data_IF_499268250405
#
_entry.id   IF_499268250405
#
_cell.length_a   1.000
_cell.length_b   1.000
_cell.length_c   1.000
_cell.angle_alpha   90.00
_cell.angle_beta   90.00
_cell.angle_gamma   90.00
#
_symmetry.space_group_name_H-M   'P 1'
#
loop_
_entity.id
_entity.type
_entity.pdbx_description
1 polymer ?
#
# COMPACT_ATOMS: atom_id res chain seq x y z
N UNK A 1 -44.67 75.22 -27.67
CA UNK A 1 -43.21 75.28 -28.78
C UNK A 1 -41.86 75.29 -27.43
N UNK A 2 -42.00 73.74 -27.32
CA UNK A 2 -40.66 73.19 -26.07
C UNK A 2 -39.97 71.62 -26.62
N UNK A 3 -38.90 71.42 -26.61
CA UNK A 3 -38.13 70.50 -27.09
C UNK A 3 -37.75 69.62 -25.85
N UNK A 4 -38.18 68.81 -26.00
CA UNK A 4 -37.74 67.80 -24.53
C UNK A 4 -36.83 67.20 -24.91
N UNK A 5 -35.76 66.98 -23.83
CA UNK A 5 -34.53 66.55 -23.78
C UNK A 5 -34.57 65.41 -23.33
N UNK A 6 -34.59 64.25 -24.01
CA UNK A 6 -34.34 62.87 -23.70
C UNK A 6 -33.44 62.72 -22.47
N UNK A 7 -33.06 62.17 -21.84
CA UNK A 7 -31.97 62.07 -20.94
C UNK A 7 -31.88 60.43 -21.06
N UNK A 8 -30.88 59.95 -22.30
CA UNK A 8 -30.55 58.31 -22.11
C UNK A 8 -29.61 57.70 -20.81
N UNK A 9 -30.47 57.61 -20.20
CA UNK A 9 -29.65 56.45 -18.71
C UNK A 9 -28.93 55.30 -19.20
N UNK A 10 -27.31 55.14 -19.50
CA UNK A 10 -27.19 53.73 -20.02
C UNK A 10 -26.64 53.09 -18.52
N UNK A 11 -27.44 52.02 -18.17
CA UNK A 11 -27.56 51.11 -17.29
C UNK A 11 -26.28 50.03 -17.75
N UNK A 12 -25.01 50.44 -17.55
CA UNK A 12 -24.01 49.49 -18.06
C UNK A 12 -23.89 48.94 -16.63
N UNK A 13 -24.62 47.22 -16.84
CA UNK A 13 -24.68 46.05 -16.17
C UNK A 13 -23.36 45.43 -16.48
N UNK A 14 -22.51 45.63 -15.64
CA UNK A 14 -20.84 45.07 -15.36
C UNK A 14 -21.27 43.68 -14.75
N UNK A 15 -21.29 42.36 -15.78
CA UNK A 15 -21.34 41.28 -15.45
C UNK A 15 -20.17 41.20 -14.58
N UNK A 16 -19.72 40.94 -13.81
CA UNK A 16 -18.91 39.80 -13.02
C UNK A 16 -18.55 38.26 -13.09
N UNK A 17 -18.07 38.23 -14.28
CA UNK A 17 -17.90 36.82 -14.01
C UNK A 17 -16.86 36.50 -12.96
N UNK A 18 -17.78 35.86 -11.99
CA UNK A 18 -16.65 35.37 -11.16
C UNK A 18 -16.02 33.67 -11.90
N UNK A 19 -14.92 33.68 -12.46
CA UNK A 19 -14.73 32.47 -12.86
C UNK A 19 -14.34 31.43 -11.62
N UNK A 20 -15.33 30.83 -11.11
CA UNK A 20 -14.92 29.63 -9.92
C UNK A 20 -14.19 29.13 -11.15
N UNK A 21 -12.73 28.96 -10.75
CA UNK A 21 -11.94 28.12 -11.37
C UNK A 21 -11.65 27.36 -9.67
N UNK A 22 -11.90 26.15 -9.57
CA UNK A 22 -12.01 25.29 -8.53
C UNK A 22 -10.63 24.52 -9.10
N UNK A 23 -9.71 25.28 -8.96
CA UNK A 23 -8.37 24.18 -8.75
C UNK A 23 -8.38 23.74 -7.43
N UNK A 24 -8.86 22.27 -7.42
CA UNK A 24 -8.24 21.64 -6.45
C UNK A 24 -6.81 22.01 -6.12
N UNK A 25 -6.63 22.65 -5.46
CA UNK A 25 -5.16 22.96 -4.98
C UNK A 25 -4.70 21.69 -4.27
N UNK A 26 -3.45 21.11 -4.79
CA UNK A 26 -2.73 20.02 -4.39
C UNK A 26 -2.33 20.33 -3.06
N UNK A 27 -3.10 21.04 -1.86
CA UNK A 27 -2.18 21.14 -1.00
C UNK A 27 -0.99 20.13 -0.73
N UNK A 28 0.46 20.83 -0.51
CA UNK A 28 1.33 19.80 -0.11
C UNK A 28 0.97 19.05 1.57
N UNK A 29 1.06 17.84 1.43
CA UNK A 29 0.94 16.79 2.40
C UNK A 29 1.75 17.59 3.63
N UNK A 30 0.84 17.51 4.73
CA UNK A 30 1.74 18.27 6.05
C UNK A 30 1.80 17.34 6.81
N UNK A 31 3.29 17.26 7.43
CA UNK A 31 3.89 15.81 8.39
C UNK A 31 2.65 16.93 9.70
N UNK A 32 2.43 15.21 10.39
CA UNK A 32 1.54 14.89 11.37
C UNK A 32 0.23 14.97 11.20
N UNK A 33 0.09 15.20 10.31
CA UNK A 33 -2.02 14.97 9.48
C UNK A 33 -1.72 13.81 8.31
N UNK A 34 -1.09 14.30 7.10
CA UNK A 34 -0.90 13.25 6.04
C UNK A 34 0.46 12.25 6.28
N UNK A 35 1.12 12.19 6.96
CA UNK A 35 2.41 11.56 7.68
C UNK A 35 2.85 12.00 8.65
N UNK A 36 3.67 10.90 9.16
CA UNK A 36 4.74 10.93 10.30
C UNK A 36 5.98 11.00 9.72
N UNK A 37 6.88 11.47 10.37
CA UNK A 37 8.59 10.99 10.42
C UNK A 37 8.87 9.79 11.22
N UNK A 38 9.35 8.59 10.93
CA UNK A 38 9.51 7.65 11.76
C UNK A 38 10.84 7.93 12.84
N UNK A 39 11.34 7.76 14.24
CA UNK A 39 12.13 8.02 14.96
C UNK A 39 13.78 7.51 14.38
N UNK A 40 13.08 5.99 13.54
CA UNK A 40 14.21 4.98 13.31
C UNK A 40 13.92 4.54 12.13
N UNK A 41 14.61 5.71 11.02
CA UNK A 41 14.65 5.45 9.46
C UNK A 41 15.15 3.77 9.31
N UNK A 42 14.57 3.26 8.35
CA UNK A 42 15.46 2.02 7.88
C UNK A 42 15.57 2.13 6.59
N UNK A 43 16.79 1.90 6.65
CA UNK A 43 18.03 1.71 5.35
C UNK A 43 17.89 0.85 4.59
N UNK A 44 18.45 0.94 3.51
CA UNK A 44 18.41 -0.10 2.35
C UNK A 44 16.72 -0.94 1.70
N UNK A 45 15.78 -0.34 2.29
CA UNK A 45 14.42 -0.93 1.71
C UNK A 45 13.75 0.20 0.53
N UNK A 46 12.98 -0.02 -0.33
CA UNK A 46 12.83 0.34 -1.79
C UNK A 46 12.02 1.60 -0.98
N UNK A 47 12.11 2.50 -2.31
CA UNK A 47 11.66 3.81 -1.95
C UNK A 47 10.06 3.88 -1.46
N UNK A 48 9.33 3.30 -1.79
CA UNK A 48 7.82 2.95 -1.16
C UNK A 48 7.86 1.79 -1.42
N UNK A 49 7.38 1.33 0.16
CA UNK A 49 7.07 -0.18 0.53
C UNK A 49 5.67 -0.17 1.33
N UNK A 50 4.58 -1.15 0.78
CA UNK A 50 2.96 -1.14 1.14
C UNK A 50 3.56 -2.23 2.20
N UNK A 51 3.26 -2.35 3.91
CA UNK A 51 3.24 -2.94 4.88
C UNK A 51 2.09 -4.05 4.84
N UNK A 52 2.00 -5.23 4.98
CA UNK A 52 0.43 -5.48 4.78
C UNK A 52 0.71 -7.34 5.53
N UNK A 53 -0.67 -7.50 5.13
CA UNK A 53 -0.52 -8.78 6.05
C UNK A 53 -1.91 -9.92 5.47
N UNK A 54 -1.70 -11.09 4.72
CA UNK A 54 -2.19 -11.94 4.38
C UNK A 54 -3.03 -12.13 5.09
N UNK A 55 -3.17 -12.06 6.38
CA UNK A 55 -4.81 -11.68 7.40
C UNK A 55 -5.42 -11.02 6.91
N UNK A 56 -5.47 -9.99 6.94
CA UNK A 56 -5.89 -8.28 6.71
C UNK A 56 -7.04 -8.32 5.36
N UNK A 57 -8.00 -8.02 5.54
CA UNK A 57 -9.25 -7.98 4.50
C UNK A 57 -8.93 -6.63 3.75
N UNK A 58 -8.45 -5.46 4.43
CA UNK A 58 -8.17 -4.08 3.67
C UNK A 58 -7.11 -4.43 3.07
N UNK A 59 -6.02 -5.24 3.58
CA UNK A 59 -4.58 -5.49 2.56
C UNK A 59 -4.93 -6.37 1.13
N UNK A 60 -5.62 -7.05 1.38
CA UNK A 60 -6.67 -7.99 0.35
C UNK A 60 -7.36 -6.89 -0.87
N UNK A 61 -8.27 -6.15 -0.73
CA UNK A 61 -8.79 -4.81 -1.17
C UNK A 61 -7.57 -3.67 -1.80
N UNK A 62 -6.64 -3.34 -1.23
CA UNK A 62 -5.28 -2.59 -1.43
C UNK A 62 -4.57 -3.32 -2.56
N UNK A 63 -4.56 -4.59 -2.56
CA UNK A 63 -4.08 -5.26 -3.74
C UNK A 63 -4.45 -4.70 -5.34
N UNK A 64 -5.80 -4.45 -5.28
CA UNK A 64 -6.92 -4.47 -6.50
C UNK A 64 -6.52 -2.47 -6.72
N UNK A 65 -5.73 -2.31 -5.57
CA UNK A 65 -5.56 -0.10 -5.89
C UNK A 65 -4.42 0.04 -6.31
N UNK A 66 -3.50 -0.75 -5.96
CA UNK A 66 -1.99 -0.75 -5.63
C UNK A 66 -1.67 -0.68 -7.49
N UNK A 67 -1.98 -0.76 -8.61
CA UNK A 67 -1.62 -1.02 -9.58
C UNK A 67 -1.92 0.59 -10.39
N UNK A 68 -2.87 1.05 -9.90
CA UNK A 68 -3.48 3.03 -9.94
C UNK A 68 -2.52 3.63 -9.05
N UNK A 69 -2.53 3.21 -7.93
CA UNK A 69 -1.72 4.29 -7.10
C UNK A 69 -0.08 4.30 -7.39
N UNK A 70 0.38 3.14 -8.14
CA UNK A 70 1.89 3.16 -9.10
C UNK A 70 2.15 4.54 -9.70
N UNK A 71 1.00 4.04 -10.59
CA UNK A 71 0.67 5.15 -11.57
C UNK A 71 0.19 6.44 -11.29
N UNK A 72 -0.32 6.23 -10.30
CA UNK A 72 -0.86 7.93 -10.04
C UNK A 72 0.26 8.79 -9.24
N UNK A 73 1.43 8.06 -8.49
CA UNK A 73 2.31 8.31 -7.58
C UNK A 73 3.49 8.61 -8.46
N UNK A 74 3.40 7.78 -9.93
CA UNK A 74 4.92 7.27 -10.89
C UNK A 74 6.10 6.97 -9.97
N UNK A 75 5.26 5.76 -9.07
CA UNK A 75 6.81 4.95 -8.04
C UNK A 75 6.07 3.28 -8.43
N UNK A 76 7.10 2.75 -8.04
CA UNK A 76 7.08 1.27 -7.81
C UNK A 76 7.09 1.63 -6.53
N UNK A 77 6.08 0.47 -5.76
CA UNK A 77 5.94 -0.11 -4.56
C UNK A 77 6.16 -1.40 -4.37
N UNK A 78 7.14 -1.94 -3.59
CA UNK A 78 7.64 -2.88 -3.04
C UNK A 78 6.45 -3.30 -1.89
N UNK A 79 6.59 -4.76 -1.15
CA UNK A 79 5.46 -5.04 -0.28
C UNK A 79 6.39 -5.76 0.84
N UNK A 80 5.76 -5.67 1.87
CA UNK A 80 6.79 -6.45 3.79
C UNK A 80 5.17 -6.89 4.04
N UNK A 81 5.26 -7.97 4.52
CA UNK A 81 4.43 -8.86 5.25
C UNK A 81 4.88 -8.85 6.62
N UNK A 82 3.59 -8.16 7.33
CA UNK A 82 3.78 -8.22 9.18
C UNK A 82 4.81 -9.27 9.72
N UNK A 83 4.72 -9.14 10.96
CA UNK A 83 5.42 -10.36 12.35
C UNK A 83 4.32 -9.89 13.12
N UNK A 84 3.59 -9.41 13.05
CA UNK A 84 3.21 -8.84 14.60
C UNK A 84 2.83 -9.98 15.76
N UNK A 85 2.56 -11.03 15.48
CA UNK A 85 2.45 -12.30 16.11
C UNK A 85 2.13 -13.57 15.30
N UNK A 86 1.87 -14.74 16.36
CA UNK A 86 2.34 -15.90 15.76
C UNK A 86 1.40 -16.42 14.19
N UNK A 87 -0.03 -15.52 14.35
CA UNK A 87 -1.07 -15.79 12.81
C UNK A 87 0.01 -14.70 11.82
N UNK A 88 0.18 -13.84 12.31
CA UNK A 88 0.85 -12.81 11.32
C UNK A 88 2.28 -13.68 10.81
N UNK A 89 3.00 -14.06 11.67
CA UNK A 89 4.23 -14.91 10.96
C UNK A 89 3.85 -16.30 10.17
N UNK A 90 2.95 -16.52 10.56
CA UNK A 90 2.80 -18.03 9.67
C UNK A 90 2.26 -17.44 8.27
N UNK A 91 1.36 -16.45 8.25
CA UNK A 91 0.87 -15.82 6.87
C UNK A 91 1.99 -15.10 6.47
N UNK A 92 3.33 -14.40 7.11
CA UNK A 92 4.19 -14.33 6.80
C UNK A 92 5.22 -15.00 6.64
N UNK A 93 5.49 -15.89 6.89
CA UNK A 93 6.29 -17.66 6.47
C UNK A 93 5.89 -17.86 4.95
N UNK A 94 4.61 -18.26 4.89
CA UNK A 94 3.74 -18.52 3.07
C UNK A 94 4.01 -17.62 2.26
N UNK A 95 4.05 -16.51 2.86
CA UNK A 95 4.06 -15.21 1.62
C UNK A 95 5.83 -14.85 1.89
N UNK A 96 6.91 -15.11 2.23
CA UNK A 96 7.90 -15.22 1.73
C UNK A 96 8.90 -16.67 1.39
N UNK A 97 8.46 -17.28 1.66
CA UNK A 97 8.29 -18.76 1.22
C UNK A 97 7.77 -18.92 -0.85
N UNK A 98 6.34 -17.98 -0.73
CA UNK A 98 6.46 -17.82 -2.45
C UNK A 98 7.58 -16.53 -3.32
N UNK A 99 7.66 -15.52 -2.47
CA UNK A 99 8.79 -14.46 -2.31
C UNK A 99 9.84 -14.69 -3.22
N UNK A 100 10.67 -15.34 -2.14
CA UNK A 100 11.82 -16.23 -2.57
C UNK A 100 12.13 -16.84 -3.67
N UNK A 101 11.37 -17.79 -3.62
CA UNK A 101 11.10 -18.63 -4.92
C UNK A 101 10.50 -18.05 -6.35
N UNK A 102 10.44 -16.43 -6.31
CA UNK A 102 9.49 -15.90 -7.26
C UNK A 102 10.17 -14.65 -7.37
N UNK A 103 11.31 -14.27 -7.29
CA UNK A 103 12.37 -13.13 -7.52
C UNK A 103 11.93 -12.54 -6.45
N UNK A 104 11.72 -12.60 -5.46
CA UNK A 104 10.99 -11.04 -4.36
C UNK A 104 9.73 -10.44 -4.54
N UNK A 105 9.16 -11.25 -5.21
CA UNK A 105 7.75 -10.27 -6.00
C UNK A 105 6.95 -11.84 -6.15
N UNK A 106 5.94 -12.87 -5.62
CA UNK A 106 5.07 -13.60 -5.95
C UNK A 106 4.03 -12.75 -6.80
N UNK A 107 3.84 -13.31 -7.57
CA UNK A 107 2.73 -13.32 -8.57
C UNK A 107 1.02 -12.14 -7.98
N UNK A 108 0.39 -11.79 -8.63
CA UNK A 108 -0.58 -11.45 -8.41
C UNK A 108 -1.84 -12.39 -7.96
N UNK A 109 -1.49 -13.30 -8.95
CA UNK A 109 -2.72 -14.67 -9.14
C UNK A 109 -2.22 -15.41 -7.85
N UNK A 110 -1.12 -15.92 -7.58
CA UNK A 110 -0.45 -16.35 -5.93
C UNK A 110 -0.57 -15.56 -4.96
N UNK A 111 -0.56 -14.23 -5.10
CA UNK A 111 -1.10 -13.77 -4.03
C UNK A 111 -2.57 -13.76 -3.50
N UNK A 112 -3.73 -13.63 -4.40
CA UNK A 112 -4.47 -14.06 -4.26
C UNK A 112 -4.58 -14.96 -3.85
N UNK A 113 -4.43 -16.02 -3.85
CA UNK A 113 -4.37 -18.02 -3.75
C UNK A 113 -4.17 -17.96 -2.05
N UNK A 114 -3.01 -17.52 -1.60
CA UNK A 114 -2.72 -16.74 -0.54
C UNK A 114 -3.47 -15.92 0.67
N UNK A 115 -4.20 -14.92 0.19
CA UNK A 115 -5.08 -14.38 0.63
C UNK A 115 -6.25 -15.48 1.04
N UNK A 116 -6.54 -15.54 -0.24
CA UNK A 116 -8.22 -16.99 -0.08
C UNK A 116 -8.01 -17.71 0.79
N UNK A 117 -6.47 -18.34 0.88
CA UNK A 117 -6.18 -19.86 2.06
C UNK A 117 -6.27 -18.93 3.26
N UNK A 118 -5.63 -18.23 3.71
CA UNK A 118 -5.40 -17.32 4.90
C UNK A 118 -6.67 -16.92 5.57
N UNK A 119 -7.60 -16.25 4.73
CA UNK A 119 -8.69 -15.70 5.01
C UNK A 119 -9.70 -16.64 4.97
N UNK A 120 -9.83 -17.39 4.42
CA UNK A 120 -11.54 -18.04 4.04
C UNK A 120 -11.23 -19.66 4.41
N UNK A 121 -10.03 -20.17 4.06
CA UNK A 121 -10.00 -21.69 3.68
C UNK A 121 -9.23 -22.36 4.93
N UNK A 122 -8.52 -21.84 5.56
CA UNK A 122 -7.27 -22.46 6.80
C UNK A 122 -8.26 -22.81 8.01
N UNK A 123 -9.32 -21.99 8.35
CA UNK A 123 -10.15 -22.15 9.07
C UNK A 123 -10.29 -23.62 9.48
N UNK A 124 -11.37 -23.91 7.87
CA UNK A 124 -11.91 -24.89 7.57
C UNK A 124 -11.11 -26.47 7.65
N UNK A 125 -10.07 -26.35 7.44
CA UNK A 125 -9.09 -27.45 7.28
C UNK A 125 -8.09 -27.93 8.77
N UNK A 126 -8.04 -29.27 8.99
CA UNK A 126 -7.30 -29.74 9.75
C UNK A 126 -5.65 -29.45 9.19
N UNK A 127 -4.61 -30.33 10.03
CA UNK A 127 -3.27 -29.90 9.68
C UNK A 127 -2.88 -30.47 8.30
N UNK A 128 -3.51 -31.94 8.04
CA UNK A 128 -3.19 -32.82 6.69
C UNK A 128 -3.72 -31.57 5.60
N UNK A 129 -5.35 -31.28 5.99
CA UNK A 129 -5.95 -30.36 4.25
C UNK A 129 -5.13 -29.46 4.29
N UNK A 130 -4.85 -28.75 5.29
CA UNK A 130 -3.93 -26.99 5.37
C UNK A 130 -3.04 -27.08 4.62
N UNK A 131 -2.21 -28.51 4.83
CA UNK A 131 -0.44 -29.28 4.04
C UNK A 131 -0.96 -29.28 2.46
N UNK A 132 -2.39 -30.27 2.24
CA UNK A 132 -2.27 -30.67 1.04
C UNK A 132 -3.20 -29.30 0.30
N UNK A 133 -3.30 -28.43 0.75
CA UNK A 133 -4.21 -27.26 -0.31
C UNK A 133 -2.69 -26.18 -0.49
N UNK A 134 -2.00 -26.08 0.47
CA UNK A 134 -1.01 -25.24 0.23
C UNK A 134 0.34 -26.40 -0.62
N UNK A 135 0.37 -27.33 -0.73
CA UNK A 135 0.98 -27.89 -1.92
C UNK A 135 0.25 -27.57 -3.05
N UNK A 136 -0.99 -27.78 -3.07
CA UNK A 136 -2.12 -27.81 -4.29
C UNK A 136 -1.25 -26.22 -5.00
N UNK A 137 -1.52 -25.27 -4.26
CA UNK A 137 -1.43 -23.70 -4.27
C UNK A 137 -0.03 -23.52 -4.88
N UNK A 138 0.81 -23.93 -3.90
CA UNK A 138 1.95 -23.84 -4.33
C UNK A 138 2.61 -24.22 -6.60
N UNK A 139 2.19 -25.85 -6.14
CA UNK A 139 2.42 -26.46 -7.53
C UNK A 139 1.98 -25.67 -8.47
N UNK A 140 0.90 -24.95 -8.55
CA UNK A 140 0.26 -24.58 -9.62
C UNK A 140 0.97 -23.05 -10.13
N UNK A 141 2.26 -23.05 -9.40
CA UNK A 141 3.01 -22.03 -10.07
C UNK A 141 4.86 -22.45 -10.05
N UNK A 142 4.32 -23.69 -10.28
CA UNK A 142 5.77 -24.57 -10.54
C UNK A 142 6.67 -23.93 -9.28
N UNK A 143 6.66 -23.73 -8.46
CA UNK A 143 7.64 -23.44 -6.82
C UNK A 143 6.85 -24.65 -5.61
N UNK A 144 7.58 -25.24 -5.06
CA UNK A 144 7.98 -26.03 -3.24
C UNK A 144 7.22 -25.29 -2.91
N UNK A 145 5.78 -26.14 -1.88
CA UNK A 145 5.52 -25.84 -0.62
C UNK A 145 6.30 -25.36 0.70
N UNK A 146 5.89 -24.69 1.45
CA UNK A 146 6.27 -24.34 2.76
C UNK A 146 6.83 -25.87 3.68
N UNK A 147 6.29 -26.45 3.19
CA UNK A 147 6.90 -27.94 3.94
C UNK A 147 8.36 -28.66 3.28
N UNK A 148 8.72 -27.98 1.86
CA UNK A 148 9.27 -28.75 0.94
C UNK A 148 10.79 -27.78 0.68
N UNK A 149 11.05 -26.94 1.04
CA UNK A 149 11.95 -25.99 1.81
C UNK A 149 13.43 -26.72 1.48
N UNK A 150 14.29 -26.60 0.72
CA UNK A 150 15.44 -26.80 1.40
C UNK A 150 16.31 -25.78 2.41
N UNK A 151 17.44 -25.65 2.62
CA UNK A 151 18.29 -25.06 3.90
C UNK A 151 18.02 -23.94 3.46
N UNK A 152 18.69 -23.56 1.67
CA UNK A 152 19.27 -21.90 2.02
C UNK A 152 17.66 -21.52 2.09
N UNK A 153 16.86 -22.00 1.30
CA UNK A 153 15.04 -21.54 0.69
C UNK A 153 14.59 -20.92 2.09
N UNK A 154 15.20 -21.76 3.09
CA UNK A 154 14.61 -21.42 4.47
C UNK A 154 15.62 -20.24 5.52
N UNK A 155 16.54 -20.11 5.41
CA UNK A 155 17.08 -19.45 5.94
C UNK A 155 17.15 -17.63 5.05
N UNK A 156 16.67 -18.24 3.38
CA UNK A 156 16.68 -16.48 2.84
C UNK A 156 15.04 -16.50 3.31
N UNK A 157 13.78 -17.19 3.78
CA UNK A 157 12.73 -16.84 3.99
C UNK A 157 13.09 -16.17 5.44
N UNK A 158 13.84 -17.06 6.78
CA UNK A 158 13.95 -16.50 7.80
C UNK A 158 14.50 -14.72 8.09
N UNK A 159 15.62 -14.52 6.99
CA UNK A 159 16.08 -13.40 6.81
C UNK A 159 14.97 -12.42 6.40
N UNK A 160 14.60 -12.79 5.22
CA UNK A 160 12.94 -11.98 4.77
C UNK A 160 11.96 -11.38 6.32
N UNK A 161 11.79 -12.40 6.82
CA UNK A 161 10.94 -12.24 8.17
C UNK A 161 11.69 -11.43 9.31
N UNK A 162 13.14 -11.83 9.35
CA UNK A 162 13.92 -10.82 10.46
C UNK A 162 13.79 -9.09 9.80
N UNK A 163 14.28 -9.15 8.16
CA UNK A 163 14.05 -7.28 7.90
C UNK A 163 12.68 -6.70 8.09
N UNK A 164 11.75 -7.70 7.80
CA UNK A 164 10.38 -7.53 8.00
C UNK A 164 9.85 -6.79 9.17
N UNK A 165 10.67 -7.47 9.98
CA UNK A 165 10.27 -7.74 11.90
C UNK A 165 11.04 -6.27 12.45
N UNK A 166 12.30 -6.20 11.75
CA UNK A 166 13.46 -4.60 11.74
C UNK A 166 12.42 -3.59 11.33
N UNK A 167 11.98 -3.69 10.05
CA UNK A 167 11.37 -2.36 9.49
C UNK A 167 9.94 -2.32 10.16
N UNK A 168 9.20 -3.06 10.85
CA UNK A 168 8.07 -2.99 11.40
C UNK A 168 8.23 -2.26 12.87
N UNK A 169 9.48 -2.71 13.81
CA UNK A 169 9.81 -2.16 14.67
C UNK A 169 10.31 -0.59 14.42
N UNK A 170 11.21 -0.55 13.58
CA UNK A 170 11.37 0.86 13.37
C UNK A 170 10.90 1.87 13.22
N UNK A 171 9.84 1.60 11.83
CA UNK A 171 9.00 2.37 11.49
C UNK A 171 7.68 2.42 12.32
N UNK A 172 7.64 1.72 13.51
CA UNK A 172 6.27 1.65 14.92
C UNK A 172 5.05 1.46 14.20
N UNK A 173 5.53 0.45 12.88
CA UNK A 173 3.57 0.04 12.21
C UNK A 173 2.85 -1.01 13.07
N UNK A 174 1.84 0.07 13.47
CA UNK A 174 0.57 -0.73 14.29
C UNK A 174 -0.47 -1.21 13.62
N UNK A 175 -0.61 -0.82 12.49
CA UNK A 175 -1.69 -1.34 11.91
C UNK A 175 -1.62 -1.43 10.33
N UNK A 176 -2.23 -2.54 9.37
CA UNK A 176 -1.49 -2.40 8.20
C UNK A 176 -3.13 -2.49 7.25
N UNK A 177 -3.35 -1.91 6.30
CA UNK A 177 -2.07 -1.31 5.18
C UNK A 177 -1.57 -0.18 5.56
N UNK A 178 0.03 0.11 5.70
CA UNK A 178 0.06 0.97 5.61
C UNK A 178 1.48 1.37 4.64
N UNK A 179 1.88 2.51 4.05
CA UNK A 179 2.93 2.95 3.08
C UNK A 179 3.81 3.42 3.88
N UNK A 180 5.39 2.98 3.78
CA UNK A 180 6.41 3.89 4.60
C UNK A 180 7.51 3.94 2.96
N UNK A 181 7.45 5.45 2.95
CA UNK A 181 8.35 6.01 2.20
C UNK A 181 9.92 6.51 2.17
N UNK A 182 10.86 5.74 1.61
CA UNK A 182 12.40 6.19 2.46
C UNK A 182 12.86 5.28 3.42
N UNK A 183 12.11 4.63 3.87
CA UNK A 183 12.19 3.89 5.15
C UNK A 183 12.18 5.03 6.39
N UNK A 184 11.40 6.10 6.16
CA UNK A 184 11.57 7.77 6.68
C UNK A 184 9.92 7.99 7.22
N UNK A 185 9.21 7.97 5.87
CA UNK A 185 7.72 8.95 6.55
C UNK A 185 6.71 7.96 6.15
N UNK A 186 6.13 7.79 7.56
CA UNK A 186 4.93 6.52 7.43
C UNK A 186 4.02 7.73 7.08
N UNK A 187 2.99 6.86 6.09
CA UNK A 187 1.57 7.47 5.58
C UNK A 187 0.41 6.92 6.56
N UNK A 188 -0.26 7.93 6.54
CA UNK A 188 -0.84 8.29 7.72
C UNK A 188 -2.73 7.84 6.75
N UNK A 189 -2.77 6.32 6.39
CA UNK A 189 -3.78 6.19 5.61
C UNK A 189 -5.38 6.88 5.48
N UNK A 190 -5.79 6.72 6.62
CA UNK A 190 -7.02 7.68 7.34
C UNK A 190 -7.12 9.23 6.96
N UNK A 191 -6.22 9.62 7.00
CA UNK A 191 -5.75 11.16 6.39
C UNK A 191 -6.29 11.32 5.21
N UNK A 192 -6.55 10.50 4.24
CA UNK A 192 -6.60 10.66 2.43
C UNK A 192 -8.03 10.50 2.28
N UNK A 193 -8.96 11.71 1.68
CA UNK A 193 -10.33 11.65 1.22
C UNK A 193 -10.40 10.44 -0.49
N UNK A 194 -9.10 10.64 -0.90
CA UNK A 194 -9.51 9.73 -2.32
C UNK A 194 -8.04 9.09 -1.95
N UNK A 195 -8.12 8.07 -3.53
CA UNK A 195 -6.72 7.53 -3.87
C UNK A 195 -5.51 8.48 -4.80
N UNK A 196 -6.05 9.14 -5.38
CA UNK A 196 -5.55 10.36 -6.32
C UNK A 196 -4.63 11.07 -4.85
N UNK A 197 -5.50 11.42 -3.58
CA UNK A 197 -4.47 12.29 -2.41
C UNK A 197 -3.70 11.62 -1.95
N UNK A 198 -3.72 10.33 -1.69
CA UNK A 198 -2.73 9.24 -0.91
C UNK A 198 -1.83 9.14 -1.83
N UNK A 199 -1.90 8.55 -3.55
CA UNK A 199 -1.34 8.91 -4.23
C UNK A 199 -0.18 10.07 -4.26
N UNK A 200 -0.89 11.37 -4.77
CA UNK A 200 0.12 12.60 -4.34
C UNK A 200 1.00 12.85 -3.14
N UNK A 201 -0.03 12.03 -1.98
CA UNK A 201 1.16 11.96 -0.93
C UNK A 201 2.47 11.33 -0.96
N UNK A 202 2.14 9.96 -1.32
CA UNK A 202 3.60 9.27 -1.49
C UNK A 202 4.70 9.70 -2.89
N UNK A 203 3.82 10.48 -4.01
CA UNK A 203 4.42 11.10 -4.66
C UNK A 203 5.75 11.77 -4.15
N UNK A 204 5.03 13.24 -3.68
CA UNK A 204 5.33 13.98 -2.50
C UNK A 204 6.50 13.26 -2.14
N UNK A 205 6.27 12.40 -0.95
CA UNK A 205 7.50 11.99 -0.10
C UNK A 205 8.73 11.14 -0.88
N UNK A 206 8.45 10.39 -1.84
CA UNK A 206 9.14 10.05 -2.79
C UNK A 206 10.15 10.80 -3.26
N UNK A 207 9.88 11.77 -3.89
CA UNK A 207 10.70 12.99 -4.07
C UNK A 207 11.10 14.21 -3.08
N UNK A 208 10.46 13.80 -1.93
CA UNK A 208 11.53 14.91 -0.72
C UNK A 208 12.91 14.49 -0.68
N UNK A 209 13.62 15.32 -0.42
CA UNK A 209 14.80 15.08 -0.30
C UNK A 209 15.51 15.12 1.43
#
# INVERSE_FOLDING_TARGET
MSMNTLTKIFASTLFLLVALTGCSENEMPKEGVKYTVVETPTEGVADVVEVFSLGCGHCRNMELMLPEIKKLAEVDIDQVHVTFNESAQYAAYLYYTAAVQSGGKPSPELKEALFGFVQEQAADLDEEGRKNKLDEIFSQYDIVSPFDLNDEQKEQVYQQMTSANQLEQNAQITSVPSFLVKGKYLVQNGAHDSLEDLANTIRYLSEKQ
#
